data_IF_190680931891
#
_entry.id   IF_190680931891
#
_cell.length_a   1.000
_cell.length_b   1.000
_cell.length_c   1.000
_cell.angle_alpha   90.00
_cell.angle_beta   90.00
_cell.angle_gamma   90.00
#
_symmetry.space_group_name_H-M   'P 1'
#
loop_
_entity.id
_entity.type
_entity.pdbx_description
1 polymer ?
#
# COMPACT_ATOMS: atom_id res chain seq x y z
N UNK A 1 21.62 12.69 -13.77
CA UNK A 1 21.61 11.66 -14.37
C UNK A 1 20.84 12.81 -15.79
N UNK A 2 22.03 13.12 -16.77
CA UNK A 2 21.77 13.73 -17.92
C UNK A 2 21.44 12.61 -18.89
N UNK A 3 20.46 13.06 -19.93
CA UNK A 3 20.21 12.75 -21.27
C UNK A 3 20.06 13.74 -22.38
N UNK A 4 20.79 13.47 -23.83
CA UNK A 4 20.39 13.69 -24.71
C UNK A 4 19.37 12.92 -25.76
N UNK A 5 18.03 13.69 -25.75
CA UNK A 5 17.54 13.12 -26.49
C UNK A 5 16.70 14.02 -27.96
N UNK A 6 17.10 13.33 -29.21
CA UNK A 6 16.66 14.83 -30.56
C UNK A 6 17.07 15.87 -30.22
N UNK A 7 18.42 15.71 -29.96
CA UNK A 7 19.72 17.02 -29.74
C UNK A 7 19.24 18.14 -28.42
N UNK A 8 18.26 17.83 -27.59
CA UNK A 8 18.04 18.78 -26.49
C UNK A 8 18.52 17.79 -24.61
N UNK A 9 18.98 18.47 -23.94
CA UNK A 9 19.56 17.84 -23.22
C UNK A 9 18.50 18.02 -22.27
N UNK A 10 18.37 16.71 -21.07
CA UNK A 10 17.39 16.25 -20.22
C UNK A 10 17.77 16.12 -18.62
N UNK A 11 17.50 16.75 -17.85
CA UNK A 11 17.83 16.20 -16.47
C UNK A 11 17.36 15.36 -15.29
N UNK A 12 16.63 14.44 -15.70
CA UNK A 12 15.34 13.82 -14.76
C UNK A 12 15.37 13.41 -13.61
N UNK A 13 14.80 13.64 -12.85
CA UNK A 13 14.78 13.16 -11.79
C UNK A 13 13.83 11.59 -11.53
N UNK A 14 14.45 10.66 -11.05
CA UNK A 14 13.96 9.35 -11.20
C UNK A 14 14.36 8.63 -9.75
N UNK A 15 13.28 7.96 -9.19
CA UNK A 15 13.79 6.83 -8.20
C UNK A 15 12.78 5.68 -7.45
N UNK A 16 13.35 4.75 -7.92
CA UNK A 16 12.56 3.57 -7.71
C UNK A 16 12.42 3.03 -6.29
N UNK A 17 11.36 2.83 -5.53
CA UNK A 17 11.21 2.44 -3.65
C UNK A 17 10.60 1.45 -3.97
N UNK A 18 11.68 0.43 -3.90
CA UNK A 18 11.74 -1.00 -3.77
C UNK A 18 10.95 -1.71 -2.07
N UNK A 19 9.58 -2.82 -2.54
CA UNK A 19 9.13 -3.03 -1.21
C UNK A 19 7.84 -1.90 -1.34
N UNK A 20 7.85 -0.96 -2.22
CA UNK A 20 6.63 -0.12 -2.24
C UNK A 20 5.45 -0.17 -3.45
N UNK A 21 5.96 -1.80 -4.06
CA UNK A 21 4.72 -1.61 -5.05
C UNK A 21 3.84 -2.47 -4.69
N UNK A 22 2.71 -2.40 -4.83
CA UNK A 22 1.41 -2.97 -4.49
C UNK A 22 1.28 -4.21 -3.73
N UNK A 23 1.84 -5.06 -4.47
CA UNK A 23 1.42 -6.34 -3.67
C UNK A 23 2.70 -6.47 -2.21
N UNK A 24 4.07 -6.01 -2.30
CA UNK A 24 4.76 -5.82 -1.40
C UNK A 24 4.36 -5.34 -0.11
N UNK A 25 3.72 -4.18 -0.51
CA UNK A 25 3.31 -2.91 0.11
C UNK A 25 2.20 -3.52 1.20
N UNK A 26 1.25 -4.22 0.45
CA UNK A 26 -0.29 -4.87 1.03
C UNK A 26 0.49 -5.97 1.75
N UNK A 27 1.61 -6.95 2.01
CA UNK A 27 2.27 -7.91 2.46
C UNK A 27 3.06 -7.28 3.83
N UNK A 28 3.72 -6.23 3.50
CA UNK A 28 4.29 -5.30 4.37
C UNK A 28 2.86 -4.56 5.37
N UNK A 29 1.88 -4.18 5.13
CA UNK A 29 0.82 -4.03 6.12
C UNK A 29 0.34 -5.01 5.84
N UNK A 30 0.51 -6.61 5.91
CA UNK A 30 0.02 -7.62 6.31
C UNK A 30 1.21 -8.09 7.92
N UNK A 31 2.25 -7.85 7.57
CA UNK A 31 3.16 -8.26 8.76
C UNK A 31 3.31 -7.14 9.83
N UNK A 32 3.54 -5.88 9.43
CA UNK A 32 2.87 -5.10 10.81
C UNK A 32 1.72 -5.19 11.60
N UNK A 33 0.24 -5.85 10.51
CA UNK A 33 -0.65 -5.92 11.16
C UNK A 33 -0.64 -7.52 12.35
N UNK A 34 0.24 -8.59 11.85
CA UNK A 34 0.69 -9.75 12.43
C UNK A 34 1.50 -9.29 14.02
N UNK A 35 2.34 -8.29 13.73
CA UNK A 35 3.60 -8.04 14.68
C UNK A 35 2.85 -7.55 15.75
N UNK A 36 1.62 -5.92 15.00
CA UNK A 36 1.00 -5.12 16.60
C UNK A 36 -0.42 -6.05 16.86
N UNK A 37 -0.91 -7.04 16.25
CA UNK A 37 -1.88 -7.34 16.89
C UNK A 37 -1.51 -9.19 17.76
N UNK A 38 -0.31 -9.16 17.54
CA UNK A 38 0.22 -10.21 18.15
C UNK A 38 0.13 -11.74 17.22
N UNK A 39 1.10 -13.00 17.18
CA UNK A 39 1.21 -14.02 16.42
C UNK A 39 0.10 -15.20 16.76
N UNK A 40 -1.43 -14.46 16.80
CA UNK A 40 -2.35 -15.72 17.15
C UNK A 40 -2.74 -15.99 15.74
N UNK A 41 -3.50 -16.77 15.64
CA UNK A 41 -4.03 -17.59 14.57
C UNK A 41 -5.10 -16.85 14.02
N UNK A 42 -5.27 -15.48 14.39
CA UNK A 42 -6.34 -14.70 13.92
C UNK A 42 -6.22 -13.26 13.42
N UNK A 43 -5.87 -12.73 12.25
CA UNK A 43 -5.77 -11.53 12.43
C UNK A 43 -6.69 -10.64 11.76
N UNK A 44 -7.18 -9.28 12.15
CA UNK A 44 -7.92 -8.37 11.88
C UNK A 44 -7.42 -7.64 10.72
N UNK A 45 -8.03 -7.66 9.71
CA UNK A 45 -7.47 -6.51 8.59
C UNK A 45 -8.36 -5.56 7.64
N UNK A 46 -8.30 -4.35 8.61
CA UNK A 46 -8.98 -3.29 8.11
C UNK A 46 -9.10 -2.61 6.44
N UNK A 47 -8.17 -3.14 5.98
CA UNK A 47 -8.01 -2.87 4.40
C UNK A 47 -9.20 -3.84 3.89
N UNK A 48 -9.31 -5.03 4.06
CA UNK A 48 -9.99 -6.26 3.34
C UNK A 48 -11.40 -5.96 3.95
N UNK A 49 -11.99 -6.52 2.85
CA UNK A 49 -13.65 -5.70 2.64
C UNK A 49 -14.16 -6.67 3.97
N UNK A 50 -15.32 -6.08 4.85
CA UNK A 50 -15.98 -6.92 5.97
C UNK A 50 -16.58 -8.27 5.06
N UNK A 51 -16.34 -9.29 6.14
CA UNK A 51 -16.82 -10.83 5.80
C UNK A 51 -16.21 -11.49 5.02
N UNK A 52 -14.63 -11.06 4.21
CA UNK A 52 -13.82 -11.56 3.84
C UNK A 52 -12.57 -12.24 4.79
N UNK A 53 -13.02 -13.70 4.32
CA UNK A 53 -11.77 -14.40 5.34
C UNK A 53 -10.52 -15.70 4.13
N UNK A 54 -9.41 -15.60 4.77
CA UNK A 54 -8.69 -16.44 4.25
C UNK A 54 -7.42 -16.83 5.08
N UNK A 55 -7.18 -17.85 5.15
CA UNK A 55 -5.93 -18.98 5.55
C UNK A 55 -4.71 -18.77 4.75
N UNK A 56 -3.57 -18.91 5.22
CA UNK A 56 -2.61 -18.81 4.73
C UNK A 56 -1.35 -18.82 5.32
N UNK A 57 -0.60 -19.74 5.06
CA UNK A 57 0.54 -20.07 5.86
C UNK A 57 1.64 -18.72 5.93
N UNK A 58 2.10 -18.61 7.39
CA UNK A 58 2.79 -17.44 7.69
C UNK A 58 3.47 -17.72 7.22
N UNK A 59 4.74 -18.33 6.31
CA UNK A 59 5.47 -18.12 5.49
C UNK A 59 5.47 -17.07 4.09
N UNK A 60 4.05 -17.29 3.89
CA UNK A 60 3.43 -16.23 2.57
C UNK A 60 3.90 -14.84 3.13
N UNK A 61 3.77 -14.31 3.89
CA UNK A 61 3.60 -13.14 5.09
C UNK A 61 5.46 -12.97 4.70
N UNK A 62 6.55 -13.50 5.05
CA UNK A 62 7.63 -13.49 5.97
C UNK A 62 8.50 -13.72 4.94
N UNK A 63 8.40 -14.57 3.64
CA UNK A 63 9.00 -15.32 2.84
C UNK A 63 10.06 -13.93 2.26
N UNK A 64 9.13 -12.78 1.90
CA UNK A 64 10.14 -11.59 1.12
C UNK A 64 11.02 -10.92 1.75
N UNK A 65 12.09 -11.05 0.87
CA UNK A 65 12.91 -9.71 1.66
C UNK A 65 12.62 -8.77 1.98
N UNK A 66 11.35 -7.96 2.16
CA UNK A 66 10.41 -6.69 2.59
C UNK A 66 9.92 -6.70 3.91
N UNK A 67 9.72 -8.14 3.79
CA UNK A 67 9.30 -8.45 5.64
C UNK A 67 9.92 -9.57 6.31
N UNK A 68 11.47 -9.96 5.97
CA UNK A 68 11.96 -11.10 6.22
C UNK A 68 12.20 -10.87 7.82
N UNK A 69 12.76 -9.30 7.96
CA UNK A 69 13.22 -8.62 8.95
C UNK A 69 11.93 -8.10 10.51
N UNK A 70 10.64 -8.78 9.81
CA UNK A 70 9.41 -9.10 10.70
C UNK A 70 8.91 -9.88 11.51
N UNK A 71 9.95 -10.76 11.15
CA UNK A 71 9.45 -12.16 11.46
C UNK A 71 9.16 -12.26 13.37
N UNK A 72 8.20 -12.49 13.60
CA UNK A 72 7.94 -12.69 14.76
C UNK A 72 8.64 -13.90 15.77
N UNK A 73 8.89 -13.58 16.62
CA UNK A 73 9.77 -14.60 17.51
C UNK A 73 9.06 -15.42 18.83
N UNK A 74 8.65 -16.69 18.63
CA UNK A 74 9.46 -17.51 18.06
C UNK A 74 8.61 -17.38 16.67
N UNK A 75 9.11 -17.60 15.32
CA UNK A 75 8.83 -18.04 14.12
C UNK A 75 8.61 -19.35 13.66
N UNK A 76 7.16 -19.52 13.46
CA UNK A 76 7.36 -21.05 12.64
C UNK A 76 6.84 -20.69 11.16
N UNK A 77 7.30 -21.07 10.05
CA UNK A 77 6.51 -20.75 8.59
C UNK A 77 5.46 -21.29 8.35
N UNK A 78 5.16 -22.61 8.95
CA UNK A 78 4.45 -23.71 8.79
C UNK A 78 2.60 -23.30 9.24
N UNK A 79 3.17 -22.25 10.16
CA UNK A 79 1.69 -22.52 10.90
C UNK A 79 0.59 -21.44 9.91
N UNK A 80 -0.62 -21.73 10.44
CA UNK A 80 -1.61 -21.37 9.31
C UNK A 80 -2.15 -19.47 10.09
N UNK A 81 -2.62 -18.82 9.70
CA UNK A 81 -2.65 -17.52 9.80
C UNK A 81 -4.17 -17.35 8.87
N UNK A 82 -5.73 -17.24 9.87
CA UNK A 82 -6.68 -16.58 9.06
C UNK A 82 -7.05 -15.14 9.47
N UNK A 83 -6.58 -14.33 8.08
CA UNK A 83 -7.05 -13.18 8.07
C UNK A 83 -8.82 -12.88 7.82
N UNK A 84 -9.13 -12.02 8.79
CA UNK A 84 -10.37 -11.74 8.70
C UNK A 84 -10.48 -10.26 8.45
N UNK A 85 -11.17 -9.61 7.01
CA UNK A 85 -11.54 -8.51 6.80
C UNK A 85 -12.49 -7.68 7.35
N UNK A 86 -12.06 -7.01 8.17
CA UNK A 86 -12.97 -5.63 8.83
C UNK A 86 -13.91 -4.27 8.05
N UNK A 87 -13.19 -4.25 7.08
CA UNK A 87 -14.05 -3.23 6.34
C UNK A 87 -14.13 -1.61 6.65
N UNK A 88 -12.74 -1.08 6.90
CA UNK A 88 -12.56 0.25 8.16
C UNK A 88 -11.53 0.87 7.27
N UNK A 89 -12.14 1.92 6.67
CA UNK A 89 -11.21 3.30 6.22
C UNK A 89 -10.38 3.39 6.84
N UNK A 90 -10.62 4.16 8.02
CA UNK A 90 -9.99 5.07 9.37
C UNK A 90 -8.81 4.20 9.58
N UNK A 91 -8.76 2.95 10.20
CA UNK A 91 -7.77 1.95 10.84
C UNK A 91 -7.35 1.54 9.68
N UNK A 92 -7.37 1.12 8.46
CA UNK A 92 -6.95 1.10 7.07
C UNK A 92 -5.60 1.93 6.73
N UNK A 93 -6.27 3.20 6.55
CA UNK A 93 -4.65 4.39 6.36
C UNK A 93 -4.36 4.66 7.69
N UNK A 94 -4.84 4.40 8.47
CA UNK A 94 -3.73 4.82 9.95
C UNK A 94 -2.62 3.64 9.66
N UNK A 95 -3.01 2.28 9.44
CA UNK A 95 -1.97 1.06 9.56
C UNK A 95 -1.27 1.35 7.86
N UNK A 96 -1.77 1.50 7.36
CA UNK A 96 -1.12 1.84 5.93
C UNK A 96 0.53 3.23 6.42
N UNK A 97 -0.11 4.27 7.06
CA UNK A 97 0.88 5.32 7.11
C UNK A 97 2.05 4.98 7.80
N UNK A 98 1.91 4.35 8.75
CA UNK A 98 3.06 3.74 9.34
C UNK A 98 4.46 3.14 8.40
N UNK A 99 3.76 2.35 7.25
CA UNK A 99 4.47 2.13 6.22
C UNK A 99 5.84 3.16 6.16
N UNK A 100 5.32 4.29 5.89
CA UNK A 100 6.18 5.38 5.55
C UNK A 100 6.67 6.00 6.19
N UNK A 101 8.35 6.46 6.44
CA UNK A 101 8.67 7.16 7.69
C UNK A 101 8.79 8.35 7.13
N UNK A 102 8.60 9.58 7.74
CA UNK A 102 8.83 11.11 7.42
C UNK A 102 9.76 11.72 8.17
N UNK A 103 10.01 11.21 9.45
CA UNK A 103 11.09 11.34 10.84
C UNK A 103 12.80 11.72 10.14
N UNK A 104 13.34 10.80 9.57
CA UNK A 104 14.27 10.71 8.91
C UNK A 104 14.44 11.76 7.37
N UNK A 105 14.78 13.26 7.87
CA UNK A 105 15.17 13.79 6.52
C UNK A 105 16.60 14.91 6.87
N UNK A 106 16.92 14.79 5.97
CA UNK A 106 18.44 15.26 5.58
C UNK A 106 18.76 16.23 4.75
N UNK A 107 17.09 16.52 4.02
CA UNK A 107 17.24 17.14 2.52
C UNK A 107 16.33 18.22 3.03
N UNK A 108 16.80 19.15 2.08
CA UNK A 108 15.68 20.69 1.93
C UNK A 108 14.02 20.22 1.38
N UNK A 109 14.23 19.35 0.90
CA UNK A 109 13.03 18.26 -0.09
C UNK A 109 12.92 17.12 -0.15
N UNK A 110 12.08 16.42 0.30
CA UNK A 110 12.29 14.54 0.71
C UNK A 110 10.89 14.11 0.38
N UNK A 111 10.65 13.23 0.24
CA UNK A 111 9.88 12.07 -0.25
C UNK A 111 9.26 11.51 1.32
N UNK A 112 9.72 10.04 1.60
CA UNK A 112 9.48 9.36 2.37
C UNK A 112 10.79 8.53 2.49
N UNK A 113 11.31 8.13 3.75
CA UNK A 113 12.41 7.18 3.79
C UNK A 113 13.83 7.82 4.00
N UNK A 114 13.23 9.13 4.16
CA UNK A 114 14.78 9.78 3.88
C UNK A 114 14.91 10.31 2.60
N UNK A 115 14.46 9.37 1.46
CA UNK A 115 14.57 9.84 0.19
C UNK A 115 14.39 11.71 -0.46
N UNK A 116 15.46 11.98 -1.16
CA UNK A 116 15.71 13.00 -1.41
C UNK A 116 14.21 13.36 -2.74
N UNK A 117 13.28 14.25 -2.65
CA UNK A 117 12.44 14.74 -3.83
C UNK A 117 12.62 16.17 -4.58
N UNK A 118 13.14 16.50 -5.25
CA UNK A 118 12.62 17.87 -6.07
C UNK A 118 10.79 18.36 -6.08
N UNK A 119 10.69 19.72 -6.03
CA UNK A 119 9.46 19.81 -6.32
C UNK A 119 8.81 19.25 -7.23
N UNK A 120 7.79 18.93 -7.48
CA UNK A 120 6.77 18.16 -8.34
C UNK A 120 6.30 18.82 -9.34
N UNK A 121 6.61 19.16 -10.85
CA UNK A 121 6.32 19.87 -11.73
C UNK A 121 5.86 19.16 -13.22
N UNK A 122 5.08 20.33 -13.72
CA UNK A 122 4.47 19.42 -15.24
C UNK A 122 3.27 18.91 -15.07
N UNK A 123 2.96 17.87 -15.96
CA UNK A 123 1.84 17.08 -16.18
C UNK A 123 2.79 15.40 -15.75
N UNK A 124 1.83 14.68 -15.23
CA UNK A 124 2.17 13.40 -14.99
C UNK A 124 1.72 12.46 -15.71
N UNK A 125 1.69 11.64 -16.49
CA UNK A 125 0.83 10.19 -16.51
C UNK A 125 1.54 9.07 -15.51
N UNK A 126 0.15 8.56 -14.93
CA UNK A 126 0.23 7.03 -13.89
C UNK A 126 -0.35 6.25 -14.62
N UNK A 127 0.59 4.90 -14.79
CA UNK A 127 0.27 3.96 -15.62
C UNK A 127 0.23 2.40 -14.69
N UNK A 128 0.09 1.41 -15.03
CA UNK A 128 0.00 0.23 -14.07
C UNK A 128 -1.29 0.50 -13.12
N UNK A 129 -0.57 -0.25 -12.23
CA UNK A 129 -1.56 -0.36 -11.03
C UNK A 129 -2.25 0.48 -10.43
N UNK A 130 -1.67 1.92 -10.52
CA UNK A 130 -2.32 3.33 -10.15
C UNK A 130 -3.63 3.43 -11.57
N UNK A 131 -3.48 3.50 -12.54
CA UNK A 131 -4.46 3.48 -13.75
C UNK A 131 -5.35 2.17 -13.28
N UNK A 132 -5.47 0.90 -13.14
CA UNK A 132 -6.61 -0.43 -13.03
C UNK A 132 -6.66 -0.01 -11.56
N UNK A 133 -6.37 0.68 -10.37
CA UNK A 133 -7.05 0.85 -9.20
C UNK A 133 -8.04 2.18 -9.33
N UNK A 134 -7.48 3.52 -9.77
CA UNK A 134 -7.86 4.30 -10.23
C UNK A 134 -9.50 4.11 -11.03
N UNK A 135 -9.36 3.65 -11.90
CA UNK A 135 -10.12 2.86 -12.77
C UNK A 135 -11.25 2.14 -12.26
N UNK A 136 -11.16 1.29 -11.15
CA UNK A 136 -11.97 0.34 -9.95
C UNK A 136 -12.60 1.60 -9.67
N UNK A 137 -12.26 2.24 -8.76
CA UNK A 137 -12.40 2.94 -7.48
C UNK A 137 -13.64 3.94 -8.35
N UNK A 138 -13.71 4.79 -9.78
CA UNK A 138 -14.39 5.03 -10.30
C UNK A 138 -15.65 4.35 -10.71
N UNK A 139 -15.46 2.80 -11.51
CA UNK A 139 -16.24 2.14 -11.94
C UNK A 139 -17.31 1.51 -10.88
N UNK A 140 -16.67 1.20 -9.22
CA UNK A 140 -17.38 0.96 -7.74
C UNK A 140 -18.46 1.28 -7.19
N UNK A 141 -17.83 2.67 -7.52
CA UNK A 141 -18.42 3.66 -6.92
C UNK A 141 -19.03 4.86 -7.48
N UNK A 142 -18.67 5.00 -8.75
CA UNK A 142 -19.53 5.86 -9.84
C UNK A 142 -19.14 7.33 -9.36
N UNK A 143 -18.33 7.71 -8.40
CA UNK A 143 -17.47 8.82 -8.79
C UNK A 143 -16.20 9.11 -9.63
N UNK A 144 -16.57 10.30 -10.14
CA UNK A 144 -15.77 10.32 -11.04
C UNK A 144 -14.17 11.68 -10.21
N UNK A 145 -13.33 10.75 -9.87
CA UNK A 145 -12.36 11.21 -9.73
C UNK A 145 -11.59 11.74 -10.48
N UNK A 146 -11.73 12.92 -10.05
CA UNK A 146 -10.60 14.21 -10.72
C UNK A 146 -9.82 14.89 -9.37
N UNK A 147 -10.08 14.71 -8.11
CA UNK A 147 -9.29 15.82 -7.21
C UNK A 147 -8.56 14.60 -5.91
N UNK A 148 -7.55 15.16 -5.35
CA UNK A 148 -7.56 13.97 -3.97
C UNK A 148 -8.69 13.93 -2.86
N UNK A 149 -9.52 15.17 -2.68
CA UNK A 149 -10.28 14.81 -1.97
C UNK A 149 -11.81 13.56 -2.55
N UNK A 150 -11.77 13.64 -4.17
CA UNK A 150 -12.62 12.82 -4.74
C UNK A 150 -12.15 11.54 -4.71
N UNK A 151 -10.65 11.54 -4.95
CA UNK A 151 -10.08 10.15 -4.57
C UNK A 151 -10.22 9.28 -3.38
N UNK A 152 -9.97 10.47 -2.19
CA UNK A 152 -10.44 10.02 -0.15
C UNK A 152 -12.22 9.25 -0.40
N UNK A 153 -12.78 9.96 -1.09
CA UNK A 153 -14.23 9.74 -0.98
C UNK A 153 -14.30 8.25 -1.36
N UNK A 154 -13.92 7.92 -2.90
CA UNK A 154 -14.35 6.58 -3.51
C UNK A 154 -13.36 5.65 -2.55
N UNK A 155 -12.00 5.96 -2.49
CA UNK A 155 -11.66 4.83 -1.35
C UNK A 155 -12.00 4.76 0.14
N UNK A 156 -12.90 5.52 0.51
CA UNK A 156 -13.53 5.27 1.45
C UNK A 156 -14.95 4.62 1.35
N UNK A 157 -15.39 5.10 0.14
CA UNK A 157 -16.67 4.37 0.00
C UNK A 157 -16.23 2.61 -0.07
N UNK A 158 -15.41 2.39 -1.19
CA UNK A 158 -15.04 1.03 -1.57
C UNK A 158 -14.19 0.04 -0.01
N UNK A 159 -13.59 0.86 0.76
CA UNK A 159 -12.92 0.26 2.14
C UNK A 159 -14.36 -0.32 2.91
N UNK A 160 -15.85 0.55 3.04
CA UNK A 160 -16.62 0.11 3.72
C UNK A 160 -17.70 -0.55 2.96
N UNK A 161 -17.41 -0.89 2.06
CA UNK A 161 -17.91 -1.95 1.31
C UNK A 161 -17.63 -3.45 1.66
N UNK A 162 -19.14 -4.09 2.14
CA UNK A 162 -18.78 -5.96 2.33
C UNK A 162 -18.15 -6.57 1.46
N UNK A 163 -17.72 -8.08 1.52
CA UNK A 163 -17.05 -8.40 0.81
C UNK A 163 -18.11 -8.92 -0.38
N UNK A 164 -19.70 -8.89 -0.15
CA UNK A 164 -20.38 -9.33 -1.17
C UNK A 164 -20.77 -7.92 -2.51
N UNK A 165 -20.73 -6.52 -1.66
CA UNK A 165 -20.88 -5.67 -2.42
C UNK A 165 -20.03 -5.35 -3.17
N UNK A 166 -18.62 -5.63 -2.73
CA UNK A 166 -17.54 -5.50 -3.42
C UNK A 166 -17.56 -6.48 -5.15
N UNK A 167 -18.30 -7.55 -4.58
CA UNK A 167 -18.47 -8.85 -5.82
C UNK A 167 -19.46 -8.04 -7.13
N UNK A 168 -20.28 -7.55 -6.75
CA UNK A 168 -21.06 -6.99 -7.43
C UNK A 168 -21.13 -5.79 -7.88
#
# INVERSE_FOLDING_TARGET
>A
MELRLYGRDYHPYTQSFLCYGRDEVLRRLLAHLVKTQGAGPHISHPCYPAGFNVSMKLDKVFDSPCTADQRPSPYSPQVFLTVMGTGNYQQCLGNMSKLFSFDRCSFSKFSFDGVFQPNVSGSFMAFSAFFYTHMFLQRTTGITVTSPTLLEGAARTVCNMSFQEVLH
#
